data_IF_586293718254
#
_entry.id   IF_586293718254
#
_cell.length_a   1.000
_cell.length_b   1.000
_cell.length_c   1.000
_cell.angle_alpha   90.00
_cell.angle_beta   90.00
_cell.angle_gamma   90.00
#
_symmetry.space_group_name_H-M   'P 1'
#
loop_
_entity.id
_entity.type
_entity.pdbx_description
1 polymer ?
#
# COMPACT_ATOMS: atom_id res chain seq x y z
N UNK A 1 -20.72 15.22 18.28
CA UNK A 1 -19.52 14.92 17.84
C UNK A 1 -18.96 15.77 16.60
N UNK A 2 -18.08 16.74 17.17
CA UNK A 2 -17.19 16.96 16.17
C UNK A 2 -16.23 16.51 16.08
N UNK A 3 -15.92 15.67 14.77
CA UNK A 3 -15.12 15.28 14.03
C UNK A 3 -13.44 16.53 13.48
N UNK A 4 -12.85 16.64 14.17
CA UNK A 4 -11.74 17.50 14.19
C UNK A 4 -11.13 17.17 13.01
N UNK A 5 -11.14 17.15 11.73
CA UNK A 5 -10.22 16.30 11.01
C UNK A 5 -8.90 17.06 10.39
N UNK A 6 -7.58 16.58 10.35
CA UNK A 6 -6.76 16.99 9.45
C UNK A 6 -5.80 18.83 10.56
N UNK A 7 -4.86 18.18 10.76
CA UNK A 7 -3.99 18.77 10.97
C UNK A 7 -2.32 18.48 10.46
N UNK A 8 -1.78 19.55 9.55
CA UNK A 8 -0.63 19.11 8.66
C UNK A 8 0.04 20.05 10.11
N UNK A 9 1.75 19.41 10.70
CA UNK A 9 2.34 19.80 11.53
C UNK A 9 3.77 19.13 10.36
N UNK A 10 4.94 20.09 10.64
CA UNK A 10 6.19 20.11 10.37
C UNK A 10 7.06 19.13 11.40
N UNK A 11 7.20 18.19 11.21
CA UNK A 11 8.50 17.36 12.35
C UNK A 11 9.98 17.63 11.94
N UNK A 12 10.79 18.41 12.44
CA UNK A 12 12.24 18.45 11.86
C UNK A 12 12.68 16.87 11.65
N UNK A 13 13.76 16.81 10.79
CA UNK A 13 14.49 15.57 10.57
C UNK A 13 15.44 15.65 12.20
N UNK A 14 15.51 14.40 12.81
CA UNK A 14 15.28 13.13 12.36
C UNK A 14 14.09 13.03 13.01
N UNK A 15 13.29 12.09 12.65
CA UNK A 15 11.95 11.39 12.98
C UNK A 15 12.13 10.99 13.99
N UNK A 16 12.26 11.39 15.48
CA UNK A 16 12.64 10.73 16.93
C UNK A 16 11.64 10.20 17.31
N UNK A 17 11.27 9.15 18.71
CA UNK A 17 10.38 9.50 19.25
C UNK A 17 10.13 10.58 19.90
N UNK A 18 11.06 11.18 20.49
CA UNK A 18 10.96 12.34 20.89
C UNK A 18 10.10 13.67 20.40
N UNK A 19 10.97 14.02 19.23
CA UNK A 19 10.32 14.91 18.31
C UNK A 19 8.83 14.86 17.73
N UNK A 20 8.23 13.17 17.14
CA UNK A 20 7.16 13.05 17.26
C UNK A 20 6.25 13.25 18.25
N UNK A 21 6.76 12.68 19.53
CA UNK A 21 6.11 13.15 20.88
C UNK A 21 5.52 14.73 21.12
N UNK A 22 6.62 15.01 20.90
CA UNK A 22 6.73 16.37 21.23
C UNK A 22 5.56 17.27 19.82
N UNK A 23 5.49 17.13 19.11
CA UNK A 23 4.68 16.96 18.00
C UNK A 23 2.99 17.17 18.35
N UNK A 24 3.00 16.04 18.93
CA UNK A 24 1.51 15.31 18.94
C UNK A 24 0.72 16.03 20.44
N UNK A 25 1.66 15.98 21.64
CA UNK A 25 1.37 16.56 22.44
C UNK A 25 1.32 18.40 22.32
N UNK A 26 2.09 18.49 22.01
CA UNK A 26 1.73 20.12 21.43
C UNK A 26 0.33 20.50 20.70
N UNK A 27 0.67 19.63 19.76
CA UNK A 27 -1.23 19.34 18.64
C UNK A 27 -2.36 19.04 19.88
N UNK A 28 -1.73 18.10 20.75
CA UNK A 28 -3.29 17.56 21.97
C UNK A 28 -3.32 18.73 22.56
N UNK A 29 -2.56 20.00 23.33
CA UNK A 29 -2.77 20.67 23.89
C UNK A 29 -3.21 22.12 23.22
N UNK A 30 -3.18 22.70 22.17
CA UNK A 30 -3.48 23.29 21.18
C UNK A 30 -4.58 23.26 21.12
N UNK A 31 -5.41 22.04 21.36
CA UNK A 31 -6.93 21.81 20.75
C UNK A 31 -7.62 21.68 22.47
N UNK A 32 -7.02 21.77 23.35
CA UNK A 32 -7.00 21.88 24.83
C UNK A 32 -7.82 20.44 25.00
N UNK A 33 -6.93 18.84 24.71
CA UNK A 33 -7.75 17.62 24.68
C UNK A 33 -6.61 16.80 25.08
N UNK A 34 -5.43 17.40 25.54
CA UNK A 34 -4.15 16.57 25.88
C UNK A 34 -4.86 15.45 27.28
N UNK A 35 -5.64 15.98 28.08
CA UNK A 35 -6.62 15.28 29.22
C UNK A 35 -7.54 14.26 29.05
N UNK A 36 -7.69 14.36 27.90
CA UNK A 36 -9.20 13.62 27.37
C UNK A 36 -8.70 13.01 26.03
N UNK A 37 -7.54 12.32 25.87
CA UNK A 37 -7.15 11.40 24.83
C UNK A 37 -7.22 9.64 25.45
N UNK A 38 -8.10 9.25 24.71
CA UNK A 38 -8.50 7.68 24.80
C UNK A 38 -7.21 6.92 24.28
N UNK A 39 -7.04 7.06 23.39
CA UNK A 39 -6.52 6.17 22.34
C UNK A 39 -5.67 6.96 21.24
N UNK A 40 -4.66 6.56 20.65
CA UNK A 40 -3.96 6.97 19.69
C UNK A 40 -3.82 5.74 18.81
N UNK A 41 -4.00 5.97 17.52
CA UNK A 41 -4.40 4.50 16.72
C UNK A 41 -2.55 4.89 15.58
N UNK A 42 -1.96 4.40 15.56
CA UNK A 42 -0.70 4.41 14.66
C UNK A 42 0.09 2.79 13.77
N UNK A 43 0.62 3.18 13.16
CA UNK A 43 1.31 1.78 12.20
C UNK A 43 2.05 1.29 13.09
N UNK A 44 2.33 0.05 12.83
CA UNK A 44 3.32 -0.72 13.88
C UNK A 44 5.13 -0.43 13.60
N UNK A 45 5.18 0.63 13.62
CA UNK A 45 6.77 1.06 13.50
C UNK A 45 7.30 1.90 15.08
N UNK A 46 8.81 0.33 15.15
CA UNK A 46 9.08 0.47 16.71
C UNK A 46 9.38 1.79 17.19
N UNK A 47 9.42 3.31 16.30
CA UNK A 47 9.20 4.51 16.89
C UNK A 47 8.18 5.14 17.08
N UNK A 48 7.09 4.34 16.63
CA UNK A 48 5.41 4.98 17.25
C UNK A 48 5.42 4.07 18.90
N UNK A 49 6.07 2.61 19.28
CA UNK A 49 5.80 2.29 20.06
C UNK A 49 6.83 3.21 21.03
N UNK A 50 8.17 3.78 20.60
CA UNK A 50 8.62 4.32 21.79
C UNK A 50 8.24 5.54 21.71
N UNK A 51 7.58 6.12 20.96
CA UNK A 51 7.29 7.42 21.10
C UNK A 51 5.65 7.11 22.18
N UNK A 52 4.87 6.01 22.13
CA UNK A 52 3.64 5.86 22.99
C UNK A 52 4.26 6.05 24.10
N UNK A 53 5.13 5.40 24.50
CA UNK A 53 5.93 4.80 25.79
C UNK A 53 5.99 6.89 26.73
N UNK A 54 6.68 7.42 25.82
CA UNK A 54 6.95 8.63 26.29
C UNK A 54 5.78 10.10 26.23
N UNK A 55 4.70 9.35 25.70
CA UNK A 55 3.55 10.09 25.30
C UNK A 55 2.61 9.80 26.94
N UNK A 56 3.00 8.11 27.35
CA UNK A 56 1.93 7.73 28.54
C UNK A 56 2.64 8.50 29.91
N UNK A 57 3.90 8.99 30.01
CA UNK A 57 4.78 9.62 30.62
C UNK A 57 4.24 11.12 30.49
N UNK A 58 4.37 11.72 29.77
CA UNK A 58 3.93 12.67 29.48
C UNK A 58 2.16 12.74 29.76
N UNK A 59 1.27 12.16 29.72
CA UNK A 59 0.15 12.68 29.88
C UNK A 59 -0.42 11.83 31.43
N UNK A 60 0.45 11.34 31.82
CA UNK A 60 -0.01 10.85 33.18
C UNK A 60 -1.20 9.87 33.42
N UNK A 61 -0.72 8.76 33.98
CA UNK A 61 -1.65 7.26 34.07
C UNK A 61 -3.02 7.71 35.01
N UNK A 62 -3.31 8.85 35.36
CA UNK A 62 -4.37 9.21 36.14
C UNK A 62 -5.10 9.62 35.01
N UNK A 63 -4.83 10.82 34.17
CA UNK A 63 -5.68 11.16 33.00
C UNK A 63 -6.00 10.35 31.26
N UNK A 64 -5.57 9.04 31.65
CA UNK A 64 -5.99 8.38 30.71
C UNK A 64 -6.65 7.66 31.05
N UNK A 65 -7.90 7.20 30.46
CA UNK A 65 -8.68 6.10 30.21
C UNK A 65 -8.09 4.98 30.66
N UNK A 66 -8.49 4.00 31.70
CA UNK A 66 -7.86 3.15 32.22
C UNK A 66 -6.41 3.10 32.73
N UNK A 67 -5.77 4.02 33.14
CA UNK A 67 -4.49 4.37 32.94
C UNK A 67 -3.92 3.91 31.84
N UNK A 68 -4.13 4.24 30.72
CA UNK A 68 -3.04 4.47 29.67
C UNK A 68 -3.18 2.84 28.44
N UNK A 69 -3.96 1.92 29.29
CA UNK A 69 -3.88 0.35 29.21
C UNK A 69 -4.27 0.47 27.73
N UNK A 70 -4.74 1.20 26.96
CA UNK A 70 -5.38 0.83 25.52
C UNK A 70 -4.89 2.32 24.66
N UNK A 71 -4.27 3.03 25.60
CA UNK A 71 -3.47 4.24 24.40
C UNK A 71 -2.98 3.81 23.51
N UNK A 72 -2.35 3.16 22.95
CA UNK A 72 -1.92 2.37 21.86
C UNK A 72 -2.75 1.47 21.39
N UNK A 73 -3.25 1.66 19.95
CA UNK A 73 -4.03 1.08 19.15
C UNK A 73 -3.48 0.74 17.54
N UNK A 74 -2.96 -0.41 17.65
CA UNK A 74 -3.01 -0.48 16.69
C UNK A 74 -3.50 -0.38 14.96
N UNK A 75 -3.09 0.02 13.62
CA UNK A 75 -3.74 0.11 12.54
C UNK A 75 -3.73 -0.84 11.83
N UNK A 76 -5.02 -1.37 12.13
CA UNK A 76 -5.58 -2.51 11.34
C UNK A 76 -5.12 -2.09 9.91
N UNK A 77 -5.50 -1.15 9.36
CA UNK A 77 -5.38 -1.05 7.59
C UNK A 77 -3.56 -1.70 7.37
N UNK A 78 -3.10 -0.96 8.66
CA UNK A 78 -1.77 -1.47 8.32
C UNK A 78 -1.09 -3.27 8.68
N UNK A 79 -2.11 -3.40 9.72
CA UNK A 79 -1.86 -5.06 9.89
C UNK A 79 -2.18 -5.79 8.55
N UNK A 80 -3.66 -5.63 8.49
CA UNK A 80 -3.99 -6.19 7.10
C UNK A 80 -3.10 -6.11 5.71
N UNK A 81 -2.69 -5.13 5.51
CA UNK A 81 -1.73 -4.87 4.09
C UNK A 81 0.00 -5.70 4.50
N UNK A 82 0.20 -5.92 5.56
CA UNK A 82 1.37 -6.75 6.01
C UNK A 82 0.42 -8.25 5.53
N UNK A 83 -0.44 -9.18 6.30
CA UNK A 83 -0.83 -10.35 6.26
C UNK A 83 -0.93 -9.99 4.69
N UNK A 84 -1.46 -9.66 3.73
CA UNK A 84 -1.72 -9.48 2.11
C UNK A 84 -0.58 -9.57 1.61
N UNK A 85 0.26 -8.94 2.21
CA UNK A 85 1.98 -8.68 1.70
C UNK A 85 2.69 -10.04 1.26
N UNK A 86 2.54 -10.92 2.85
CA UNK A 86 3.13 -12.36 2.90
C UNK A 86 2.59 -13.30 2.19
N UNK A 87 0.62 -12.92 1.68
CA UNK A 87 0.17 -14.01 1.36
C UNK A 87 0.48 -13.94 -0.29
N UNK A 88 0.83 -12.66 -0.66
CA UNK A 88 1.31 -12.43 -2.21
C UNK A 88 2.76 -12.69 -2.27
N UNK A 89 3.52 -12.97 -1.09
CA UNK A 89 5.05 -13.77 -1.42
C UNK A 89 5.21 -14.56 -2.36
N UNK A 90 3.64 -15.60 -2.06
CA UNK A 90 3.63 -16.92 -2.66
C UNK A 90 3.65 -17.02 -3.68
N UNK A 91 2.64 -15.53 -4.33
CA UNK A 91 2.96 -16.22 -5.96
C UNK A 91 3.48 -14.82 -6.62
N UNK A 92 4.82 -14.03 -5.55
CA UNK A 92 5.61 -12.90 -5.98
C UNK A 92 6.09 -13.55 -7.68
N UNK A 93 6.26 -14.32 -7.72
CA UNK A 93 7.07 -14.61 -9.41
C UNK A 93 5.76 -14.91 -10.47
N UNK A 94 4.60 -15.18 -9.89
CA UNK A 94 3.83 -14.89 -11.60
C UNK A 94 3.18 -13.47 -11.88
N UNK A 95 3.51 -13.18 -10.05
CA UNK A 95 2.79 -11.44 -10.15
C UNK A 95 3.94 -10.05 -11.06
N UNK A 96 4.65 -11.02 -10.95
CA UNK A 96 6.03 -10.41 -11.58
C UNK A 96 6.38 -10.52 -12.82
N UNK A 97 6.27 -11.89 -13.51
CA UNK A 97 6.14 -11.79 -14.95
C UNK A 97 4.36 -11.53 -15.34
N UNK A 98 3.73 -11.39 -14.49
CA UNK A 98 2.73 -10.70 -15.46
C UNK A 98 2.74 -9.39 -15.32
N UNK A 99 3.44 -8.50 -14.43
CA UNK A 99 3.68 -7.14 -14.47
C UNK A 99 4.82 -6.97 -15.78
N UNK A 100 5.86 -7.37 -15.55
CA UNK A 100 6.75 -7.67 -16.35
C UNK A 100 6.03 -7.36 -18.03
N UNK A 101 5.30 -8.19 -18.12
CA UNK A 101 4.82 -8.59 -19.28
C UNK A 101 3.87 -7.18 -20.01
N UNK A 102 3.06 -6.55 -18.86
CA UNK A 102 2.47 -5.49 -19.08
C UNK A 102 3.29 -4.62 -19.11
N UNK A 103 4.51 -4.43 -18.28
CA UNK A 103 5.66 -3.62 -18.43
C UNK A 103 5.69 -3.26 -20.41
N UNK A 104 5.97 -4.37 -20.73
CA UNK A 104 6.27 -4.47 -21.95
C UNK A 104 5.47 -3.92 -23.47
N UNK A 105 4.33 -4.07 -23.14
CA UNK A 105 3.30 -3.84 -23.76
C UNK A 105 3.10 -2.50 -23.70
N UNK A 106 3.06 -2.16 -22.54
CA UNK A 106 2.71 -0.54 -22.54
C UNK A 106 3.83 0.51 -22.63
N UNK A 107 4.93 0.21 -22.46
CA UNK A 107 6.49 0.96 -23.20
C UNK A 107 6.50 1.46 -24.36
N UNK A 108 5.75 1.74 -25.18
CA UNK A 108 5.87 2.45 -26.42
C UNK A 108 4.46 2.03 -27.27
N UNK A 109 3.79 3.04 -28.00
CA UNK A 109 2.66 2.75 -28.52
C UNK A 109 2.83 1.87 -29.98
N UNK A 110 3.82 1.75 -30.32
CA UNK A 110 4.00 0.19 -31.57
C UNK A 110 3.58 -0.88 -30.51
N UNK A 111 4.41 -1.35 -29.88
CA UNK A 111 4.22 -2.45 -28.84
C UNK A 111 2.76 -2.81 -27.95
N UNK A 112 2.14 -1.54 -27.99
CA UNK A 112 1.03 -1.52 -26.91
C UNK A 112 -0.28 -1.93 -28.69
N UNK A 113 -0.38 -1.31 -29.68
CA UNK A 113 -0.95 -1.93 -30.99
C UNK A 113 -0.64 -3.35 -31.39
N UNK A 114 0.51 -4.08 -31.76
CA UNK A 114 0.75 -5.31 -31.82
C UNK A 114 0.32 -5.71 -30.40
N UNK A 115 -0.03 -5.64 -29.15
CA UNK A 115 -0.85 -6.55 -28.49
C UNK A 115 -2.06 -6.33 -28.56
N UNK A 116 -2.89 -4.82 -29.03
CA UNK A 116 -4.43 -5.14 -29.20
C UNK A 116 -4.45 -5.68 -30.31
N UNK A 117 -3.58 -5.76 -31.96
CA UNK A 117 -4.14 -7.00 -32.87
C UNK A 117 -3.90 -8.39 -32.53
N UNK A 118 -2.87 -8.85 -31.59
CA UNK A 118 -2.78 -10.26 -31.41
C UNK A 118 -4.23 -10.21 -30.30
N UNK A 119 -4.37 -9.72 -29.64
CA UNK A 119 -5.79 -9.77 -28.88
C UNK A 119 -6.82 -10.25 -29.92
N UNK A 120 -7.22 -9.39 -30.56
CA UNK A 120 -8.21 -9.62 -32.14
C UNK A 120 -7.94 -11.09 -32.81
N UNK A 121 -6.52 -10.93 -33.15
CA UNK A 121 -6.14 -12.31 -33.41
C UNK A 121 -6.86 -14.05 -32.93
N UNK A 122 -6.06 -13.84 -31.71
CA UNK A 122 -7.11 -14.70 -30.52
C UNK A 122 -7.97 -14.66 -29.73
N UNK A 123 -9.22 -13.80 -30.63
CA UNK A 123 -10.44 -13.24 -30.11
C UNK A 123 -10.90 -13.27 -29.05
N UNK A 124 -10.41 -12.69 -28.22
CA UNK A 124 -10.33 -12.37 -26.57
C UNK A 124 -10.71 -10.86 -26.73
N UNK A 125 -11.74 -11.02 -25.74
CA UNK A 125 -12.56 -9.66 -25.35
C UNK A 125 -11.80 -8.41 -25.25
N UNK A 126 -11.54 -7.06 -25.57
CA UNK A 126 -11.02 -6.04 -24.73
C UNK A 126 -11.15 -5.76 -23.58
N UNK A 127 -11.34 -6.13 -22.74
CA UNK A 127 -12.15 -5.82 -21.22
C UNK A 127 -11.64 -4.18 -21.14
N UNK A 128 -10.69 -4.43 -20.54
CA UNK A 128 -10.10 -3.12 -20.49
C UNK A 128 -8.76 -2.55 -20.75
N UNK A 129 -8.05 -1.46 -20.87
CA UNK A 129 -6.70 -1.42 -20.92
C UNK A 129 -5.59 -1.94 -20.29
N UNK A 130 -4.88 -2.36 -20.41
CA UNK A 130 -4.04 -2.76 -19.79
C UNK A 130 -2.78 -1.50 -18.69
N UNK A 131 -2.58 -1.50 -17.65
CA UNK A 131 -2.17 -0.89 -16.54
C UNK A 131 -1.45 -1.69 -15.64
N UNK A 132 0.12 -0.78 -15.26
CA UNK A 132 0.77 -1.20 -14.01
C UNK A 132 0.19 -1.16 -12.78
N UNK A 133 0.51 -1.70 -11.39
CA UNK A 133 0.68 -1.73 -10.02
C UNK A 133 0.99 -0.55 -9.78
N UNK A 134 0.87 -0.11 -8.41
CA UNK A 134 1.41 0.51 -7.58
C UNK A 134 1.89 -0.38 -5.86
N UNK A 135 3.04 -1.20 -6.35
CA UNK A 135 3.57 -2.14 -5.59
C UNK A 135 3.42 -1.44 -3.90
N UNK A 136 2.88 -0.65 -3.37
CA UNK A 136 2.50 -0.53 -2.25
C UNK A 136 1.10 -0.32 -1.79
N UNK A 137 0.72 -0.70 -3.14
CA UNK A 137 -0.84 -0.23 -2.93
C UNK A 137 -1.45 -1.83 -3.01
N UNK A 138 -1.62 -2.65 -2.52
CA UNK A 138 -1.99 -4.44 -2.92
C UNK A 138 -3.42 -4.18 -3.69
N UNK A 139 -4.26 -3.12 -3.40
CA UNK A 139 -5.54 -3.02 -4.45
C UNK A 139 -5.01 -2.62 -5.58
N UNK A 140 -4.53 -2.08 -6.15
CA UNK A 140 -3.69 -1.83 -7.57
C UNK A 140 -3.29 -2.90 -8.44
N UNK A 141 -2.60 -4.10 -7.43
CA UNK A 141 -1.91 -5.33 -7.85
C UNK A 141 -3.11 -6.22 -8.57
N UNK A 142 -4.05 -6.12 -7.54
CA UNK A 142 -5.65 -7.17 -8.05
C UNK A 142 -6.28 -6.23 -8.88
N UNK A 143 -6.28 -5.16 -9.05
CA UNK A 143 -7.00 -4.48 -10.40
C UNK A 143 -5.90 -4.90 -11.74
N UNK A 144 -4.72 -4.85 -11.36
CA UNK A 144 -3.78 -5.26 -12.63
C UNK A 144 -4.07 -6.34 -12.61
N UNK A 145 -3.86 -7.70 -12.10
CA UNK A 145 -4.01 -8.79 -12.22
C UNK A 145 -5.60 -9.09 -13.11
N UNK A 146 -6.40 -8.51 -11.91
CA UNK A 146 -7.96 -8.73 -12.86
C UNK A 146 -7.92 -8.41 -14.33
N UNK A 147 -7.41 -7.11 -14.63
CA UNK A 147 -7.36 -7.17 -16.24
C UNK A 147 -6.39 -7.81 -16.85
N UNK A 148 -5.50 -8.33 -16.50
CA UNK A 148 -4.30 -9.43 -16.98
C UNK A 148 -4.57 -10.90 -17.15
N UNK A 149 -4.73 -11.44 -16.51
CA UNK A 149 -5.52 -12.73 -16.26
C UNK A 149 -6.17 -12.95 -17.67
N UNK A 150 -7.31 -12.58 -18.46
CA UNK A 150 -7.67 -12.69 -19.55
C UNK A 150 -7.07 -12.37 -20.61
N UNK A 151 -6.15 -11.84 -20.44
CA UNK A 151 -5.07 -11.93 -21.87
C UNK A 151 -3.91 -12.95 -21.77
N UNK A 152 -3.86 -13.59 -20.71
CA UNK A 152 -3.04 -14.55 -20.93
C UNK A 152 -2.85 -15.72 -21.93
N UNK A 153 -3.67 -15.98 -22.90
CA UNK A 153 -3.28 -16.17 -23.81
C UNK A 153 -2.61 -14.99 -25.45
N UNK A 154 -2.88 -14.21 -25.15
CA UNK A 154 -2.25 -13.01 -25.54
C UNK A 154 -0.75 -12.96 -25.31
N UNK A 155 -0.60 -12.79 -24.08
CA UNK A 155 1.16 -13.27 -24.04
C UNK A 155 1.67 -14.53 -24.56
N UNK A 156 1.08 -15.29 -24.04
CA UNK A 156 1.96 -16.42 -24.77
C UNK A 156 1.74 -16.07 -26.19
N UNK A 157 0.85 -15.97 -26.87
CA UNK A 157 0.96 -15.42 -28.15
C UNK A 157 2.43 -14.74 -28.51
N UNK A 158 2.67 -13.76 -27.76
CA UNK A 158 3.17 -12.32 -28.08
C UNK A 158 4.88 -12.94 -27.82
N UNK A 159 4.86 -14.11 -26.90
CA UNK A 159 6.01 -14.53 -26.71
C UNK A 159 6.49 -15.45 -27.93
N UNK A 160 5.51 -16.04 -28.88
CA UNK A 160 5.89 -16.53 -29.96
C UNK A 160 6.17 -15.50 -31.42
N UNK A 161 5.65 -14.74 -30.80
CA UNK A 161 5.45 -13.72 -32.14
C UNK A 161 6.83 -12.32 -31.71
N UNK A 162 7.40 -12.18 -30.69
CA UNK A 162 8.35 -11.20 -30.42
C UNK A 162 9.35 -11.59 -29.87
N UNK A 163 10.19 -11.16 -30.43
CA UNK A 163 11.79 -11.98 -29.81
C UNK A 163 12.03 -11.19 -29.10
N UNK A 164 11.88 -9.86 -28.79
CA UNK A 164 12.26 -8.39 -27.73
C UNK A 164 11.42 -9.18 -26.80
N UNK A 165 9.85 -9.88 -26.52
CA UNK A 165 9.23 -10.02 -25.15
C UNK A 165 10.01 -11.53 -24.48
N UNK A 166 11.08 -11.23 -23.71
CA UNK A 166 11.47 -12.16 -22.96
C UNK A 166 10.75 -12.56 -21.77
N UNK A 167 9.63 -12.17 -21.30
CA UNK A 167 8.93 -12.48 -20.21
C UNK A 167 8.35 -13.73 -19.92
N UNK A 168 8.69 -14.47 -19.48
CA UNK A 168 7.91 -15.61 -18.88
C UNK A 168 6.53 -15.73 -19.21
N UNK A 169 6.03 -16.57 -19.33
CA UNK A 169 4.63 -17.00 -19.56
C UNK A 169 4.13 -16.76 -18.09
N UNK A 170 2.76 -16.03 -17.62
CA UNK A 170 2.46 -16.43 -16.22
C UNK A 170 1.92 -17.87 -16.23
N UNK A 171 2.46 -18.80 -14.91
CA UNK A 171 2.51 -19.81 -14.93
C UNK A 171 1.33 -20.15 -14.05
N UNK A 172 1.04 -21.32 -14.25
CA UNK A 172 -0.62 -21.71 -13.26
C UNK A 172 -0.36 -21.51 -11.87
#
# INVERSE_FOLDING_TARGET
MLCKTCRFMYVPCPHTAEAICDALHKCLQSWDIDRRVSTVTLDNCSTNDSMIGLMETRLGATNMLLRGKWLHMRCCAHILNLIVKDGMEVIASAVSNIRDSIAYCVATPKRYEKFEKTTLDEKVELVKKLQLDCKTRWNSTYIMLKIAIPYRKVFERLGELDRNYVCPPPND
#
